data_IF_418534925424
#
_entry.id   IF_418534925424
#
_cell.length_a   1.000
_cell.length_b   1.000
_cell.length_c   1.000
_cell.angle_alpha   90.00
_cell.angle_beta   90.00
_cell.angle_gamma   90.00
#
_symmetry.space_group_name_H-M   'P 1'
#
loop_
_entity.id
_entity.type
_entity.pdbx_description
1 polymer ?
#
# COMPACT_ATOMS: atom_id res chain seq x y z
N UNK A 1 28.48 3.49 15.18
CA UNK A 1 28.17 4.33 16.45
C UNK A 1 26.60 3.95 17.01
N UNK A 2 25.76 4.75 15.68
CA UNK A 2 24.22 4.30 15.79
C UNK A 2 23.67 2.87 16.43
N UNK A 3 24.43 1.97 15.53
CA UNK A 3 24.16 0.20 15.82
C UNK A 3 23.99 -0.42 17.52
N UNK A 4 24.99 0.20 18.21
CA UNK A 4 25.32 -0.38 19.37
C UNK A 4 23.99 -0.07 20.45
N UNK A 5 23.28 1.43 20.20
CA UNK A 5 21.99 2.03 21.02
C UNK A 5 20.92 1.60 20.30
N UNK A 6 20.73 0.83 18.98
CA UNK A 6 20.05 0.34 18.66
C UNK A 6 19.86 -1.01 19.28
N UNK A 7 20.82 -1.91 19.33
CA UNK A 7 20.69 -3.03 20.23
C UNK A 7 20.56 -3.29 21.52
N UNK A 8 20.93 -2.26 22.00
CA UNK A 8 20.54 -2.24 23.81
C UNK A 8 19.67 -1.51 24.03
N UNK A 9 18.86 -0.59 23.39
CA UNK A 9 17.14 0.01 24.21
C UNK A 9 16.40 -0.75 22.65
N UNK A 10 16.80 -1.76 21.75
CA UNK A 10 15.75 -2.44 20.87
C UNK A 10 15.20 -1.26 20.29
N UNK A 11 15.70 -0.15 19.77
CA UNK A 11 14.80 0.68 19.19
C UNK A 11 15.37 1.17 17.99
N UNK A 12 14.71 1.01 16.72
CA UNK A 12 15.24 1.67 15.21
C UNK A 12 16.36 2.89 15.15
N UNK A 13 16.40 2.78 14.05
CA UNK A 13 17.58 3.64 13.97
C UNK A 13 17.44 5.57 13.97
N UNK A 14 15.85 5.40 13.86
CA UNK A 14 15.69 6.77 14.43
C UNK A 14 14.95 7.05 15.66
N UNK A 15 15.07 5.85 16.56
CA UNK A 15 14.64 6.39 18.19
C UNK A 15 15.88 6.21 18.52
N UNK A 16 17.02 5.73 18.19
CA UNK A 16 18.56 5.99 18.52
C UNK A 16 19.15 7.30 18.42
N UNK A 17 18.85 7.63 17.06
CA UNK A 17 19.10 9.43 16.64
C UNK A 17 18.21 10.16 17.43
N UNK A 18 17.20 9.94 17.88
CA UNK A 18 16.33 10.85 19.17
C UNK A 18 16.93 10.84 20.33
N UNK A 19 17.65 9.40 21.00
CA UNK A 19 17.88 9.07 21.79
C UNK A 19 19.46 10.28 22.34
N UNK A 20 19.96 9.68 20.83
CA UNK A 20 21.29 10.44 21.17
C UNK A 20 21.30 12.27 21.17
N UNK A 21 20.69 12.57 20.29
CA UNK A 21 20.22 14.28 20.12
C UNK A 21 19.72 14.80 21.47
N UNK A 22 18.63 13.78 22.22
CA UNK A 22 18.28 14.33 23.60
C UNK A 22 19.55 14.51 24.53
N UNK A 23 20.22 13.53 24.68
CA UNK A 23 21.64 13.55 25.27
C UNK A 23 23.03 14.68 24.80
N UNK A 24 22.84 15.16 23.16
CA UNK A 24 23.33 15.91 23.13
C UNK A 24 22.91 17.24 23.25
N UNK A 25 21.49 17.85 23.91
CA UNK A 25 20.50 18.86 23.93
C UNK A 25 20.52 19.23 22.25
N UNK A 26 20.36 18.23 21.24
CA UNK A 26 20.31 19.12 20.02
C UNK A 26 18.48 18.50 19.80
N UNK A 27 18.14 19.48 19.32
CA UNK A 27 16.45 18.71 18.51
C UNK A 27 16.82 18.47 17.67
N UNK A 28 16.15 17.50 17.31
CA UNK A 28 16.05 16.26 15.86
C UNK A 28 14.54 17.17 15.44
N UNK A 29 14.93 17.92 14.47
CA UNK A 29 13.58 18.53 13.34
C UNK A 29 13.26 17.11 12.59
N UNK A 30 12.63 16.33 12.75
CA UNK A 30 12.01 15.17 11.68
C UNK A 30 11.39 16.63 10.58
N UNK A 31 12.25 16.62 9.74
CA UNK A 31 11.21 17.48 8.25
C UNK A 31 10.19 15.86 7.96
N UNK A 32 9.06 16.23 8.44
CA UNK A 32 7.81 15.93 7.22
C UNK A 32 8.48 16.15 5.83
N UNK A 33 9.22 15.61 5.26
CA UNK A 33 10.04 15.30 4.14
C UNK A 33 8.29 14.75 3.11
N UNK A 34 7.84 16.20 2.45
CA UNK A 34 6.53 15.93 1.90
C UNK A 34 6.47 14.69 0.53
N UNK A 35 7.76 14.17 0.37
CA UNK A 35 8.05 13.84 -0.77
C UNK A 35 7.38 12.22 0.11
N UNK A 36 7.89 11.75 1.43
CA UNK A 36 7.39 11.02 2.34
C UNK A 36 6.01 10.46 2.69
N UNK A 37 5.20 11.53 2.75
CA UNK A 37 3.58 11.44 3.10
C UNK A 37 3.12 11.31 1.41
N UNK A 38 3.45 11.92 0.65
CA UNK A 38 2.78 11.23 -0.59
C UNK A 38 3.12 9.82 -0.89
N UNK A 39 4.58 9.34 -0.89
CA UNK A 39 4.59 7.89 -1.47
C UNK A 39 3.74 7.10 -0.27
N UNK A 40 3.89 7.08 0.87
CA UNK A 40 2.79 6.71 2.51
C UNK A 40 1.66 6.56 1.41
N UNK A 41 0.94 7.33 1.13
CA UNK A 41 -0.45 7.67 0.63
C UNK A 41 -0.47 7.00 -0.73
N UNK A 42 0.21 7.19 -2.08
CA UNK A 42 0.09 6.36 -2.75
C UNK A 42 0.29 4.67 -1.96
N UNK A 43 1.15 3.94 -1.41
CA UNK A 43 1.29 2.95 -1.44
C UNK A 43 -0.42 2.29 -0.08
N UNK A 44 -0.88 3.17 0.47
CA UNK A 44 -2.11 3.13 0.97
C UNK A 44 -3.25 3.08 0.02
N UNK A 45 -3.02 3.71 -0.80
CA UNK A 45 -3.70 4.02 -2.29
C UNK A 45 -3.66 2.49 -3.04
N UNK A 46 -3.05 1.95 -3.07
CA UNK A 46 -2.44 0.69 -3.63
C UNK A 46 -3.26 -0.64 -2.79
N UNK A 47 -2.25 -0.10 -1.85
CA UNK A 47 -3.71 -1.59 -0.65
C UNK A 47 -4.73 -1.18 -0.67
N UNK A 48 -5.69 -0.17 -0.60
CA UNK A 48 -7.24 -0.09 -0.75
C UNK A 48 -7.88 -0.80 -2.64
N UNK A 49 -6.67 -0.83 -3.60
CA UNK A 49 -7.31 -1.19 -4.73
C UNK A 49 -7.07 -2.58 -4.72
N UNK A 50 -5.85 -3.21 -3.79
CA UNK A 50 -5.54 -4.65 -3.48
C UNK A 50 -6.92 -5.65 -2.78
N UNK A 51 -7.64 -4.84 -1.91
CA UNK A 51 -8.38 -5.35 -1.28
C UNK A 51 -9.69 -5.37 -1.89
N UNK A 52 -9.90 -4.52 -3.07
CA UNK A 52 -10.93 -4.31 -4.08
C UNK A 52 -10.87 -5.59 -4.66
N UNK A 53 -10.25 -5.76 -5.57
CA UNK A 53 -9.78 -7.03 -6.26
C UNK A 53 -9.73 -8.31 -5.59
N UNK A 54 -9.42 -7.97 -4.20
CA UNK A 54 -9.96 -9.51 -3.65
C UNK A 54 -11.38 -9.53 -3.19
N UNK A 55 -11.66 -8.22 -3.23
CA UNK A 55 -13.55 -8.67 -2.46
C UNK A 55 -13.87 -8.82 -4.00
N UNK A 56 -13.64 -8.78 -5.47
CA UNK A 56 -14.02 -8.90 -6.51
C UNK A 56 -14.08 -10.21 -6.80
N UNK A 57 -12.54 -11.08 -6.24
CA UNK A 57 -12.54 -12.31 -6.88
C UNK A 57 -13.07 -13.34 -5.48
N UNK A 58 -14.99 -13.01 -5.17
CA UNK A 58 -15.61 -13.34 -3.80
C UNK A 58 -15.11 -14.97 -4.05
N UNK A 59 -16.00 -15.62 -2.89
CA UNK A 59 -15.69 -17.03 -2.73
C UNK A 59 -16.30 -18.21 -3.73
N UNK A 60 -17.12 -17.44 -4.69
CA UNK A 60 -18.02 -18.11 -5.36
C UNK A 60 -18.10 -17.53 -7.09
N UNK A 61 -17.02 -16.75 -7.34
CA UNK A 61 -16.46 -15.70 -8.22
C UNK A 61 -16.15 -17.37 -9.38
N UNK A 62 -16.65 -17.33 -10.50
CA UNK A 62 -16.15 -18.29 -11.74
C UNK A 62 -14.50 -18.29 -11.88
N UNK A 63 -13.92 -17.21 -11.64
CA UNK A 63 -12.18 -16.79 -11.56
C UNK A 63 -11.58 -17.80 -10.75
N UNK A 64 -12.67 -18.10 -9.49
CA UNK A 64 -11.57 -18.91 -8.60
C UNK A 64 -11.74 -20.61 -9.60
N UNK A 65 -12.56 -21.19 -10.06
CA UNK A 65 -12.60 -22.10 -10.75
C UNK A 65 -11.39 -22.59 -11.31
N UNK A 66 -11.11 -21.21 -12.50
CA UNK A 66 -10.02 -21.52 -13.08
C UNK A 66 -8.77 -21.07 -12.45
N UNK A 67 -8.57 -20.87 -11.14
CA UNK A 67 -7.35 -20.63 -10.60
C UNK A 67 -7.09 -22.42 -9.75
N UNK A 68 -8.14 -23.11 -9.30
CA UNK A 68 -8.06 -24.08 -8.99
C UNK A 68 -7.81 -25.09 -10.05
N UNK A 69 -8.32 -25.18 -11.30
CA UNK A 69 -7.77 -25.63 -12.86
C UNK A 69 -6.47 -25.68 -12.92
N UNK A 70 -5.53 -24.36 -12.48
CA UNK A 70 -4.56 -24.27 -12.68
C UNK A 70 -3.51 -24.69 -11.41
N UNK A 71 -4.05 -25.41 -10.66
CA UNK A 71 -3.15 -25.71 -9.07
C UNK A 71 -3.05 -24.63 -8.04
N UNK A 72 -3.73 -23.67 -7.95
CA UNK A 72 -3.96 -22.16 -7.33
C UNK A 72 -4.49 -22.58 -6.08
N UNK A 73 -4.27 -23.29 -4.59
CA UNK A 73 -4.87 -23.68 -4.02
C UNK A 73 -5.67 -21.81 -2.81
N UNK A 74 -6.71 -22.55 -2.19
CA UNK A 74 -7.35 -21.27 -1.54
C UNK A 74 -6.41 -20.50 -0.08
N UNK A 75 -5.81 -21.16 -0.07
CA UNK A 75 -4.36 -20.73 0.92
C UNK A 75 -3.44 -19.44 0.34
N UNK A 76 -2.98 -20.36 -0.89
CA UNK A 76 -2.49 -19.63 -2.20
C UNK A 76 -3.14 -18.56 -2.72
N UNK A 77 -4.49 -18.30 -3.29
CA UNK A 77 -4.94 -16.93 -3.47
C UNK A 77 -5.09 -15.82 -2.06
N UNK A 78 -5.10 -16.65 -1.21
CA UNK A 78 -5.22 -15.59 0.40
C UNK A 78 -4.11 -15.28 0.94
N UNK A 79 -3.54 -15.68 0.75
CA UNK A 79 -1.57 -15.17 1.40
C UNK A 79 -1.01 -14.36 0.11
N UNK A 80 -1.22 -14.50 -1.33
CA UNK A 80 -1.29 -14.23 -2.09
C UNK A 80 -1.79 -12.64 -2.19
N UNK A 81 -2.81 -12.27 -1.84
CA UNK A 81 -4.09 -11.46 -1.89
C UNK A 81 -4.65 -11.56 -3.90
N UNK A 82 -4.39 -12.39 -4.43
CA UNK A 82 -5.20 -12.80 -5.76
C UNK A 82 -6.82 -12.23 -5.98
N UNK A 83 -6.60 -11.80 -6.61
CA UNK A 83 -8.51 -10.73 -6.83
C UNK A 83 -8.95 -10.80 -8.42
N UNK A 84 -9.50 -10.03 -8.58
CA UNK A 84 -10.63 -10.32 -10.18
C UNK A 84 -10.48 -8.69 -10.63
N UNK A 85 -10.27 -8.38 -11.59
CA UNK A 85 -10.55 -6.90 -12.35
C UNK A 85 -11.89 -7.19 -12.83
N UNK A 86 -12.96 -6.55 -12.56
CA UNK A 86 -14.59 -6.67 -13.10
C UNK A 86 -14.26 -5.88 -14.51
N UNK A 87 -15.16 -6.55 -15.16
CA UNK A 87 -15.44 -6.17 -16.58
C UNK A 87 -16.09 -4.60 -17.03
N UNK A 88 -15.66 -3.39 -15.94
CA UNK A 88 -16.13 -2.24 -15.86
C UNK A 88 -14.83 -1.29 -15.86
N UNK A 89 -14.84 -0.04 -16.66
CA UNK A 89 -13.79 0.35 -16.83
C UNK A 89 -13.78 2.23 -15.38
N UNK A 90 -14.74 2.02 -15.02
CA UNK A 90 -14.75 2.77 -14.18
C UNK A 90 -15.09 2.44 -12.86
N UNK A 91 -15.34 1.61 -12.34
CA UNK A 91 -15.53 0.58 -11.19
C UNK A 91 -14.30 1.02 -9.99
N UNK A 92 -13.24 0.36 -10.18
CA UNK A 92 -11.80 0.72 -9.71
C UNK A 92 -11.80 2.16 -9.23
N UNK A 93 -11.93 3.08 -10.18
CA UNK A 93 -11.72 4.48 -9.94
C UNK A 93 -12.89 5.25 -9.09
N UNK A 94 -14.46 5.09 -9.36
CA UNK A 94 -15.60 5.30 -8.67
C UNK A 94 -14.99 4.53 -7.11
N UNK A 95 -14.48 3.88 -6.55
CA UNK A 95 -14.46 3.06 -5.37
C UNK A 95 -13.38 3.63 -4.60
N UNK A 96 -12.15 4.20 -5.39
CA UNK A 96 -10.66 4.88 -4.98
C UNK A 96 -11.36 6.76 -4.55
N UNK A 97 -12.09 7.17 -5.48
CA UNK A 97 -12.88 8.18 -5.43
C UNK A 97 -13.15 8.30 -3.76
N UNK A 98 -14.37 7.56 -3.46
CA UNK A 98 -15.50 7.17 -2.64
C UNK A 98 -14.30 6.93 -0.99
N UNK A 99 -13.07 6.46 -1.54
CA UNK A 99 -11.72 6.30 -0.07
C UNK A 99 -11.26 7.70 -0.20
N UNK A 100 -11.74 8.59 -0.81
CA UNK A 100 -11.37 9.99 -0.70
C UNK A 100 -9.55 10.00 -1.26
N UNK A 101 -9.62 9.73 -2.48
CA UNK A 101 -8.51 9.36 -3.34
C UNK A 101 -8.57 10.42 -4.62
N UNK A 102 -7.89 11.29 -4.68
CA UNK A 102 -8.20 12.29 -6.39
C UNK A 102 -7.50 11.56 -7.28
N UNK A 103 -8.12 12.25 -8.90
CA UNK A 103 -7.93 11.08 -9.65
C UNK A 103 -6.58 11.30 -9.94
N UNK A 104 -5.84 12.71 -9.35
CA UNK A 104 -4.22 12.32 -9.49
C UNK A 104 -3.62 11.60 -9.23
N UNK A 105 -3.81 11.07 -7.89
CA UNK A 105 -3.35 10.22 -7.18
C UNK A 105 -3.96 8.93 -7.91
N UNK A 106 -4.85 8.43 -8.07
CA UNK A 106 -4.89 7.58 -8.73
C UNK A 106 -4.21 7.06 -10.47
N UNK A 107 -3.90 8.22 -10.70
CA UNK A 107 -2.89 8.30 -12.54
C UNK A 107 -1.59 8.00 -11.89
N UNK A 108 -0.76 8.93 -10.51
CA UNK A 108 0.23 8.48 -10.14
C UNK A 108 0.64 7.21 -9.66
N UNK A 109 -0.41 6.32 -9.06
CA UNK A 109 0.11 5.13 -9.10
C UNK A 109 -0.42 4.22 -10.14
N UNK A 110 -0.50 4.62 -11.42
CA UNK A 110 -0.56 3.70 -12.13
C UNK A 110 -1.47 3.16 -12.38
N UNK A 111 -3.18 3.39 -11.97
CA UNK A 111 -4.40 2.31 -11.92
C UNK A 111 -5.37 3.01 -12.70
N UNK A 112 -4.90 4.15 -13.04
CA UNK A 112 -5.74 4.74 -14.65
C UNK A 112 -4.70 5.48 -15.76
N UNK A 113 -5.96 5.82 -16.69
CA UNK A 113 -5.20 6.28 -17.63
C UNK A 113 -6.40 7.39 -18.47
N UNK A 114 -5.77 8.37 -18.60
CA UNK A 114 -6.44 9.49 -19.20
C UNK A 114 -7.16 8.83 -20.52
N UNK A 115 -8.50 9.35 -20.77
CA UNK A 115 -9.01 8.76 -22.33
C UNK A 115 -8.33 10.22 -23.17
N UNK A 116 -7.67 9.49 -24.11
CA UNK A 116 -7.00 10.65 -25.12
C UNK A 116 -8.70 11.39 -26.25
N UNK A 117 -9.24 12.09 -25.99
CA UNK A 117 -10.21 12.42 -26.53
C UNK A 117 -9.42 13.75 -27.14
#
# INVERSE_FOLDING_TARGET
MFTFIQEIEGVDFKGALQMLADKAGVQVVYEKSEKRDERDRLYSLLETAALFFVRELGEKHPGREYLHKRGITDETIKSFRIGFAPDSWDMLIEYLKEKGYTEKEIELAGLAKKGER
#
